data_IF_687169877062
#
_entry.id   IF_687169877062
#
_cell.length_a   1.000
_cell.length_b   1.000
_cell.length_c   1.000
_cell.angle_alpha   90.00
_cell.angle_beta   90.00
_cell.angle_gamma   90.00
#
_symmetry.space_group_name_H-M   'P 1'
#
loop_
_entity.id
_entity.type
_entity.pdbx_description
1 polymer ?
#
# COMPACT_ATOMS: atom_id res chain seq x y z
N UNK A 1 8.51 22.75 21.68
CA UNK A 1 7.65 22.70 22.40
C UNK A 1 7.20 21.17 22.22
N UNK A 2 7.25 20.18 23.53
CA UNK A 2 6.93 18.93 23.07
C UNK A 2 5.20 18.62 23.57
N UNK A 3 4.63 17.86 23.06
CA UNK A 3 3.63 17.68 22.95
C UNK A 3 3.17 16.21 23.64
N UNK A 4 2.53 16.00 24.44
CA UNK A 4 1.79 14.27 24.96
C UNK A 4 0.70 13.99 23.55
N UNK A 5 1.37 12.73 23.42
CA UNK A 5 0.53 11.57 22.60
C UNK A 5 0.05 10.69 22.84
N UNK A 6 -1.13 10.22 23.50
CA UNK A 6 -2.08 9.40 23.54
C UNK A 6 -2.38 8.56 22.53
N UNK A 7 -2.06 7.29 22.69
CA UNK A 7 -2.27 5.97 21.65
C UNK A 7 -2.60 4.54 22.46
N UNK A 8 -3.29 3.55 21.91
CA UNK A 8 -3.21 2.03 22.20
C UNK A 8 -2.90 1.35 21.05
N UNK A 9 -2.49 0.27 21.21
CA UNK A 9 -2.33 -0.59 20.67
C UNK A 9 -2.92 -1.48 20.36
N UNK A 10 -3.39 -1.96 19.49
CA UNK A 10 -4.45 -3.09 19.31
C UNK A 10 -3.58 -4.49 18.78
N UNK A 11 -3.67 -5.71 18.82
CA UNK A 11 -3.36 -6.98 17.86
C UNK A 11 -4.65 -7.42 17.16
N UNK A 12 -4.62 -7.74 16.45
CA UNK A 12 -5.35 -8.73 14.97
C UNK A 12 -5.13 -9.86 14.83
N UNK A 13 -5.60 -10.91 14.84
CA UNK A 13 -5.15 -11.97 14.39
C UNK A 13 -5.78 -12.17 12.66
N UNK A 14 -5.18 -12.76 11.57
CA UNK A 14 -5.14 -12.70 10.39
C UNK A 14 -5.50 -13.89 10.45
N UNK A 15 -6.19 -14.18 8.88
CA UNK A 15 -6.49 -15.79 8.98
C UNK A 15 -5.20 -16.61 8.51
N UNK A 16 -3.95 -16.19 8.16
CA UNK A 16 -3.03 -16.95 7.92
C UNK A 16 -2.57 -17.42 9.57
N UNK A 17 -2.71 -17.00 10.50
CA UNK A 17 -1.96 -17.05 11.73
C UNK A 17 -1.27 -16.19 12.13
N UNK A 18 -0.79 -15.54 11.22
CA UNK A 18 -0.08 -14.33 11.94
C UNK A 18 -0.96 -12.97 12.58
N UNK A 19 0.11 -12.19 13.25
CA UNK A 19 -0.64 -11.01 14.06
C UNK A 19 -0.84 -9.46 13.27
N UNK A 20 -1.21 -8.73 13.22
CA UNK A 20 -0.97 -7.34 13.13
C UNK A 20 -1.08 -6.88 14.29
N UNK A 21 0.03 -5.86 14.14
CA UNK A 21 -0.50 -4.59 15.40
C UNK A 21 -0.65 -3.30 14.99
N UNK A 22 -1.72 -2.10 15.20
CA UNK A 22 -2.36 -1.18 15.10
C UNK A 22 -1.85 -0.25 16.41
N UNK A 23 -1.02 1.03 15.95
CA UNK A 23 -1.21 1.82 16.65
C UNK A 23 -2.25 2.90 16.49
N UNK A 24 -3.05 3.49 17.48
CA UNK A 24 -4.15 4.46 17.09
C UNK A 24 -4.32 4.85 18.38
N UNK A 25 -5.01 6.11 18.01
CA UNK A 25 -5.37 7.21 19.19
C UNK A 25 -6.83 7.10 19.79
N UNK A 26 -8.08 6.04 18.38
CA UNK A 26 -9.09 5.77 18.68
C UNK A 26 -9.48 5.39 19.74
N UNK A 27 -10.78 5.83 21.18
CA UNK A 27 -11.23 5.86 21.40
C UNK A 27 -11.40 4.11 21.73
N UNK A 28 -11.72 3.21 22.63
CA UNK A 28 -12.19 1.98 22.96
C UNK A 28 -13.12 1.72 22.88
N UNK A 29 -14.33 2.60 23.37
CA UNK A 29 -15.49 2.35 23.53
C UNK A 29 -16.38 2.95 22.00
N UNK A 30 -15.69 3.85 21.55
CA UNK A 30 -16.31 3.83 20.14
C UNK A 30 -15.80 2.62 19.20
N UNK A 31 -14.39 2.84 19.25
CA UNK A 31 -14.16 1.82 18.04
C UNK A 31 -13.43 0.67 18.55
N UNK A 32 -14.29 -0.40 19.32
CA UNK A 32 -14.00 -1.59 19.17
C UNK A 32 -12.75 -2.17 18.36
N UNK A 33 -12.08 -3.73 18.92
CA UNK A 33 -11.08 -4.48 18.06
C UNK A 33 -12.12 -4.61 16.56
N UNK A 34 -13.03 -4.91 16.70
CA UNK A 34 -14.00 -5.36 15.75
C UNK A 34 -14.33 -4.16 14.41
N UNK A 35 -14.59 -2.94 14.88
CA UNK A 35 -14.19 -2.01 13.97
C UNK A 35 -13.11 -1.26 13.55
N UNK A 36 -12.06 -1.52 14.10
CA UNK A 36 -10.54 -1.43 13.90
C UNK A 36 -10.00 -2.21 12.75
N UNK A 37 -10.73 -3.34 13.13
CA UNK A 37 -10.43 -4.37 11.88
C UNK A 37 -11.47 -4.12 10.63
N UNK A 38 -12.56 -3.77 10.74
CA UNK A 38 -13.07 -3.33 9.55
C UNK A 38 -12.41 -2.25 8.92
N UNK A 39 -11.85 -0.93 9.19
CA UNK A 39 -11.06 0.33 9.27
C UNK A 39 -9.95 -0.35 8.64
N UNK A 40 -8.99 -1.72 9.21
CA UNK A 40 -7.96 -2.10 8.53
C UNK A 40 -8.25 -2.64 7.25
N UNK A 41 -9.32 -3.74 7.01
CA UNK A 41 -10.05 -4.21 5.94
C UNK A 41 -10.24 -3.32 4.66
N UNK A 42 -11.02 -2.33 5.17
CA UNK A 42 -11.26 -1.07 4.59
C UNK A 42 -9.72 -0.41 3.37
N UNK A 43 -9.09 -0.10 4.51
CA UNK A 43 -7.76 0.65 3.97
C UNK A 43 -6.57 0.00 3.13
N UNK A 44 -6.84 -1.78 3.38
CA UNK A 44 -6.83 -2.83 1.88
C UNK A 44 -7.19 -2.46 1.06
N UNK A 45 -8.08 -2.85 0.85
CA UNK A 45 -9.03 -2.85 -0.23
C UNK A 45 -8.98 -1.60 -1.33
N UNK A 46 -8.59 -0.50 -0.51
CA UNK A 46 -7.82 0.85 -1.61
C UNK A 46 -6.78 -0.06 -2.28
N UNK A 47 -5.65 -0.45 -1.30
CA UNK A 47 -4.58 -1.30 -2.17
C UNK A 47 -4.45 -2.28 -3.00
N UNK A 48 -5.87 -2.80 -2.64
CA UNK A 48 -6.51 -4.11 -4.00
C UNK A 48 -6.86 -3.01 -5.19
N UNK A 49 -7.51 -2.04 -4.87
CA UNK A 49 -8.24 -1.88 -6.27
C UNK A 49 -7.07 -0.97 -6.78
N UNK A 50 -6.11 -0.39 -6.33
CA UNK A 50 -5.68 0.06 -7.32
C UNK A 50 -4.74 -0.72 -8.05
N UNK A 51 -4.17 -1.84 -7.40
CA UNK A 51 -3.59 -2.94 -8.11
C UNK A 51 -4.54 -3.51 -9.35
N UNK A 52 -5.79 -3.89 -8.95
CA UNK A 52 -6.62 -4.26 -10.03
C UNK A 52 -6.27 -2.94 -11.58
N UNK A 53 -6.58 -1.80 -11.18
CA UNK A 53 -6.60 -0.64 -12.51
C UNK A 53 -4.70 -0.56 -12.82
N UNK A 54 -3.93 -1.14 -12.51
CA UNK A 54 -2.69 -1.27 -12.77
C UNK A 54 -2.60 -2.23 -13.61
N UNK A 55 -3.07 -3.54 -13.83
CA UNK A 55 -3.15 -4.28 -14.24
C UNK A 55 -3.66 -4.05 -15.85
N UNK A 56 -5.47 -3.11 -15.76
CA UNK A 56 -6.28 -3.04 -16.52
C UNK A 56 -5.37 -2.22 -17.49
N UNK A 57 -4.59 -0.94 -16.86
CA UNK A 57 -3.77 -0.14 -17.88
C UNK A 57 -2.49 -1.32 -18.75
N UNK A 58 -1.98 -1.91 -17.70
CA UNK A 58 -0.83 -2.75 -18.35
C UNK A 58 -1.14 -3.76 -19.36
N UNK A 59 -2.53 -4.49 -19.41
CA UNK A 59 -3.36 -5.25 -20.35
C UNK A 59 -3.08 -4.11 -21.73
N UNK A 60 -4.19 -3.07 -21.23
CA UNK A 60 -4.11 -2.74 -22.76
C UNK A 60 -2.75 -1.76 -23.16
N UNK A 61 -2.08 -1.83 -22.53
CA UNK A 61 -0.81 -1.18 -23.05
C UNK A 61 -0.08 -2.62 -23.95
N UNK A 62 -0.14 -3.86 -23.17
CA UNK A 62 0.19 -4.83 -24.13
C UNK A 62 -1.00 -4.94 -25.12
N UNK A 63 -2.07 -4.77 -25.38
CA UNK A 63 -2.86 -4.46 -26.48
C UNK A 63 -2.56 -3.82 -27.34
N UNK A 64 -2.12 -2.86 -27.31
CA UNK A 64 -1.90 -1.40 -27.98
C UNK A 64 -0.54 -1.89 -29.02
N UNK A 65 0.17 -2.49 -28.27
CA UNK A 65 1.67 -2.59 -28.48
C UNK A 65 1.62 -4.37 -29.50
N UNK A 66 0.66 -4.80 -29.31
CA UNK A 66 0.38 -6.17 -30.50
C UNK A 66 -0.46 -5.42 -31.35
N UNK A 67 -1.26 -4.19 -31.56
CA UNK A 67 -2.18 -4.15 -32.37
C UNK A 67 -1.51 -3.63 -33.41
N UNK A 68 -0.73 -2.44 -32.95
CA UNK A 68 0.01 -1.15 -33.70
C UNK A 68 1.89 -1.39 -34.00
N UNK A 69 2.06 -2.30 -33.53
CA UNK A 69 3.89 -2.45 -33.38
C UNK A 69 4.08 -1.28 -32.14
N UNK A 70 5.94 -1.55 -32.01
CA UNK A 70 5.91 -0.04 -31.38
C UNK A 70 7.58 -0.45 -31.03
N UNK A 71 7.80 0.39 -29.95
CA UNK A 71 9.57 0.12 -29.61
C UNK A 71 9.10 -0.88 -27.98
N UNK A 72 9.79 -1.92 -27.93
CA UNK A 72 9.76 -2.76 -27.22
C UNK A 72 10.14 -2.03 -25.26
N UNK A 73 10.85 -1.32 -25.97
CA UNK A 73 12.22 -0.81 -24.69
C UNK A 73 11.26 -0.15 -23.52
N UNK A 74 10.36 1.05 -24.77
CA UNK A 74 9.41 2.00 -24.48
C UNK A 74 8.20 1.15 -23.36
N UNK A 75 7.57 0.34 -24.13
CA UNK A 75 6.55 -0.45 -24.07
C UNK A 75 6.85 -0.94 -22.46
N UNK A 76 8.06 -1.83 -22.18
CA UNK A 76 8.71 -2.35 -21.01
C UNK A 76 8.77 -1.37 -20.22
N UNK A 77 9.19 0.16 -20.20
CA UNK A 77 9.20 1.01 -19.15
C UNK A 77 8.04 1.45 -18.95
N UNK A 78 6.98 1.61 -19.84
CA UNK A 78 5.64 1.68 -19.47
C UNK A 78 4.97 0.74 -18.22
N UNK A 79 5.11 0.03 -18.88
CA UNK A 79 4.41 -1.60 -18.07
C UNK A 79 5.06 -1.16 -16.66
N UNK A 80 6.52 -1.50 -16.49
CA UNK A 80 7.36 -0.95 -15.35
C UNK A 80 6.57 0.03 -14.31
N UNK A 81 6.73 1.05 -15.40
CA UNK A 81 5.62 2.56 -14.13
C UNK A 81 5.05 1.86 -13.54
N UNK A 82 4.09 1.16 -14.07
CA UNK A 82 2.20 0.95 -13.49
C UNK A 82 2.65 0.08 -12.19
N UNK A 83 3.42 -1.51 -12.74
CA UNK A 83 3.72 -2.38 -12.05
C UNK A 83 4.60 -2.06 -10.49
N UNK A 84 5.35 -1.71 -10.69
CA UNK A 84 6.37 -1.08 -9.53
C UNK A 84 5.60 -0.19 -8.96
N UNK A 85 6.18 -0.53 -7.38
CA UNK A 85 5.98 0.81 -6.35
C UNK A 85 7.02 2.09 -6.19
N UNK A 86 7.74 1.96 -7.43
CA UNK A 86 8.46 2.87 -7.58
C UNK A 86 8.13 4.04 -8.49
N UNK A 87 8.36 5.38 -7.68
CA UNK A 87 7.88 6.49 -8.44
C UNK A 87 8.62 6.98 -9.11
N UNK A 88 8.40 7.52 -10.69
CA UNK A 88 9.71 7.70 -11.31
C UNK A 88 9.76 9.46 -11.16
N UNK A 89 11.22 9.67 -11.20
CA UNK A 89 11.47 11.20 -10.92
C UNK A 89 11.73 11.40 -9.50
N UNK A 90 12.33 10.36 -8.26
CA UNK A 90 13.14 10.89 -7.04
C UNK A 90 13.99 11.06 -7.18
N UNK A 91 14.25 12.29 -6.45
CA UNK A 91 15.64 12.91 -6.30
C UNK A 91 16.57 12.19 -5.60
N UNK A 92 15.68 11.15 -4.59
CA UNK A 92 16.23 10.90 -3.97
C UNK A 92 16.13 8.62 -3.79
N UNK A 93 17.65 8.26 -4.15
CA UNK A 93 16.95 7.00 -4.41
C UNK A 93 16.57 6.28 -3.55
N UNK A 94 15.77 5.30 -3.16
CA UNK A 94 15.31 4.16 -2.25
C UNK A 94 16.64 3.27 -2.26
N UNK A 95 17.00 3.26 -1.03
CA UNK A 95 18.08 1.99 -0.16
C UNK A 95 16.64 1.06 -0.09
N UNK A 96 16.47 -0.07 -0.92
CA UNK A 96 15.60 -1.10 -0.98
C UNK A 96 15.99 -2.11 0.29
N UNK A 97 15.42 -2.11 1.22
CA UNK A 97 15.56 -2.97 2.64
C UNK A 97 14.72 -4.28 2.42
N UNK A 98 14.97 -5.45 3.23
CA UNK A 98 14.01 -6.84 3.07
C UNK A 98 12.64 -6.23 3.66
N UNK A 99 11.53 -6.53 2.99
CA UNK A 99 10.70 -6.32 3.68
C UNK A 99 10.39 -6.97 4.70
N UNK A 100 10.76 -6.21 6.46
CA UNK A 100 10.12 -6.53 7.64
C UNK A 100 8.37 -6.71 7.24
N UNK A 101 7.89 -7.09 8.49
CA UNK A 101 6.84 -7.06 8.77
C UNK A 101 6.22 -5.90 8.94
N UNK A 102 5.14 -4.82 8.07
CA UNK A 102 4.57 -3.61 8.12
C UNK A 102 4.28 -3.16 9.49
N UNK A 103 5.37 -2.63 10.01
CA UNK A 103 4.34 -1.64 11.40
C UNK A 103 3.81 -0.55 10.85
N UNK A 104 2.82 -0.23 11.39
CA UNK A 104 1.85 1.22 10.84
C UNK A 104 2.65 2.39 11.72
N UNK A 105 3.52 3.29 11.09
CA UNK A 105 3.83 4.52 11.90
C UNK A 105 3.07 5.61 10.84
N UNK A 106 2.11 6.12 11.67
CA UNK A 106 1.65 7.92 11.00
C UNK A 106 2.63 8.47 11.21
N UNK A 107 3.44 9.56 10.16
CA UNK A 107 3.65 10.76 10.89
C UNK A 107 2.59 11.84 10.67
N UNK A 108 2.29 12.40 11.83
CA UNK A 108 1.97 14.07 12.55
C UNK A 108 2.80 14.72 11.35
N UNK A 109 2.12 15.34 10.85
CA UNK A 109 3.01 16.80 9.76
C UNK A 109 2.18 17.77 11.03
#
# INVERSE_FOLDING_TARGET
>A
MYYDIEFRIVRIRLDNGTYICIATNLSEEEFPLEEINKLYRMRWSEETSFRELKYTITVNICRAYLKHGGNETETMLLIQKYLTPVRYNRKYPIHLRPKRNRDFMYRVA
#
